data_IF_722655940524
#
_entry.id   IF_722655940524
#
_cell.length_a   1.000
_cell.length_b   1.000
_cell.length_c   1.000
_cell.angle_alpha   90.00
_cell.angle_beta   90.00
_cell.angle_gamma   90.00
#
_symmetry.space_group_name_H-M   'P 1'
#
loop_
_entity.id
_entity.type
_entity.pdbx_description
1 polymer ?
#
# COMPACT_ATOMS: atom_id res chain seq x y z
N UNK A 1 9.19 5.20 13.40
CA UNK A 1 7.69 4.57 14.07
C UNK A 1 7.46 5.28 15.46
N UNK A 2 6.51 6.15 14.94
CA UNK A 2 6.13 7.18 16.42
C UNK A 2 5.13 6.48 16.89
N UNK A 3 4.85 6.19 18.32
CA UNK A 3 3.81 5.57 18.65
C UNK A 3 2.15 6.30 18.70
N UNK A 4 1.91 7.68 18.56
CA UNK A 4 1.05 8.10 18.51
C UNK A 4 1.03 8.53 16.86
N UNK A 5 1.41 7.94 15.86
CA UNK A 5 0.83 7.83 14.51
C UNK A 5 0.31 6.55 13.94
N UNK A 6 -0.83 6.22 14.09
CA UNK A 6 -1.40 4.99 13.49
C UNK A 6 -0.65 4.50 12.31
N UNK A 7 -0.61 5.16 11.18
CA UNK A 7 0.14 4.86 10.00
C UNK A 7 0.21 5.90 9.01
N UNK A 8 1.59 5.75 8.50
CA UNK A 8 2.20 6.59 7.44
C UNK A 8 2.46 6.17 6.11
N UNK A 9 1.64 5.12 5.83
CA UNK A 9 1.67 4.53 4.45
C UNK A 9 0.10 5.62 3.69
N UNK A 10 -0.08 5.19 2.29
CA UNK A 10 -0.30 5.56 1.48
C UNK A 10 -1.66 5.27 1.53
N UNK A 11 -3.18 6.19 0.99
CA UNK A 11 -4.64 5.18 1.27
C UNK A 11 -4.47 4.58 0.20
N UNK A 12 -3.60 4.23 -1.57
CA UNK A 12 -3.86 3.32 -2.12
C UNK A 12 -3.97 1.76 -2.37
N UNK A 13 -3.16 1.57 -1.07
CA UNK A 13 -3.13 0.00 -0.49
C UNK A 13 -4.21 -0.12 -0.51
N UNK A 14 -4.72 -1.48 -0.85
CA UNK A 14 -5.61 -2.46 -0.45
C UNK A 14 -5.39 -4.16 0.47
N UNK A 15 -5.91 -4.27 1.87
CA UNK A 15 -5.76 -5.30 2.48
C UNK A 15 -4.13 -5.32 2.64
N UNK A 16 -3.47 -4.55 3.03
CA UNK A 16 -1.87 -4.65 3.55
C UNK A 16 -1.75 -3.39 4.90
N UNK A 17 -1.02 -4.05 5.61
CA UNK A 17 -0.50 -3.93 6.88
C UNK A 17 0.58 -4.04 7.12
N UNK A 18 1.22 -2.68 7.39
CA UNK A 18 2.70 -2.38 7.91
C UNK A 18 2.85 -1.67 9.07
N UNK A 19 1.53 -1.20 9.78
CA UNK A 19 1.37 -0.73 11.31
C UNK A 19 1.86 -1.15 12.26
N UNK A 20 1.87 -0.61 13.42
CA UNK A 20 2.32 -1.48 14.87
C UNK A 20 1.46 -2.88 15.11
N UNK A 21 0.53 -2.55 14.56
CA UNK A 21 -0.96 -3.87 14.80
C UNK A 21 -0.70 -5.33 13.45
N UNK A 22 0.10 -5.09 12.95
CA UNK A 22 0.42 -5.84 11.90
C UNK A 22 1.24 -7.07 11.92
N UNK A 23 1.52 -7.16 13.26
CA UNK A 23 2.37 -8.08 13.54
C UNK A 23 1.09 -9.25 15.06
N UNK A 24 1.05 -10.34 14.79
CA UNK A 24 0.24 -11.43 15.13
C UNK A 24 0.72 -11.52 16.42
N UNK A 25 -0.19 -12.29 17.62
CA UNK A 25 0.55 -13.25 18.66
C UNK A 25 1.54 -13.46 18.77
N UNK A 26 1.93 -13.91 17.88
CA UNK A 26 3.19 -15.22 17.60
C UNK A 26 4.92 -14.47 17.59
N UNK A 27 3.93 -13.06 17.14
CA UNK A 27 5.52 -12.43 16.48
C UNK A 27 5.81 -12.14 15.08
N UNK A 28 4.93 -12.91 14.31
CA UNK A 28 5.23 -12.91 12.94
C UNK A 28 4.44 -11.63 12.46
N UNK A 29 5.16 -11.77 10.90
CA UNK A 29 4.82 -10.73 9.72
C UNK A 29 4.37 -11.76 8.65
N UNK A 30 3.16 -11.39 7.50
CA UNK A 30 2.77 -12.42 6.64
C UNK A 30 3.09 -11.33 5.18
N UNK A 31 3.76 -11.45 4.51
CA UNK A 31 4.23 -11.05 3.21
C UNK A 31 2.94 -11.27 1.92
N UNK A 32 2.35 -10.68 1.30
CA UNK A 32 1.69 -10.52 0.19
C UNK A 32 1.74 -12.05 -0.90
N UNK A 33 1.22 -12.68 -1.51
CA UNK A 33 1.81 -14.06 -2.07
C UNK A 33 0.97 -13.42 -3.82
N UNK A 34 0.89 -12.77 -3.94
CA UNK A 34 0.63 -11.97 -5.36
C UNK A 34 2.16 -11.32 -6.33
N UNK A 35 2.00 -11.40 -7.33
CA UNK A 35 3.09 -10.74 -7.72
C UNK A 35 3.82 -9.22 -7.52
N UNK A 36 5.04 -8.91 -7.78
CA UNK A 36 6.25 -7.77 -7.78
C UNK A 36 5.48 -7.76 -5.90
N UNK A 37 5.12 -5.97 -5.59
CA UNK A 37 4.79 -5.76 -3.93
C UNK A 37 3.62 -6.70 -3.09
N UNK A 38 3.15 -7.61 -4.43
CA UNK A 38 1.78 -8.58 -3.86
C UNK A 38 0.60 -7.75 -3.12
N UNK A 39 0.18 -6.55 -3.46
CA UNK A 39 -0.73 -5.58 -2.56
C UNK A 39 -1.74 -5.32 -3.97
N UNK A 40 -2.93 -5.37 -3.80
CA UNK A 40 -3.95 -4.61 -4.56
C UNK A 40 -3.97 -3.09 -4.71
N UNK A 41 -3.97 -2.00 -5.53
CA UNK A 41 -3.60 -0.81 -5.60
C UNK A 41 -5.79 -0.05 -5.86
N UNK A 42 -5.96 0.57 -5.07
CA UNK A 42 -6.99 0.90 -5.39
C UNK A 42 -7.08 2.23 -6.23
N UNK A 43 -7.25 2.05 -7.46
CA UNK A 43 -7.79 2.60 -8.71
C UNK A 43 -8.91 3.42 -8.38
N UNK A 44 -9.62 3.22 -8.22
CA UNK A 44 -10.64 4.26 -7.66
C UNK A 44 -10.58 5.80 -7.22
N UNK A 45 -9.49 5.17 -5.96
CA UNK A 45 -8.90 6.93 -5.19
C UNK A 45 -8.03 7.37 -6.24
N UNK A 46 -6.96 6.21 -6.51
CA UNK A 46 -5.81 6.83 -7.36
C UNK A 46 -6.48 8.18 -8.50
N UNK A 47 -7.19 7.08 -9.43
CA UNK A 47 -7.98 7.88 -10.13
C UNK A 47 -8.87 9.17 -10.03
N UNK A 48 -9.70 9.35 -9.03
CA UNK A 48 -10.51 10.59 -8.17
C UNK A 48 -9.49 11.48 -7.78
N UNK A 49 -7.97 11.31 -7.39
CA UNK A 49 -6.99 12.24 -7.03
C UNK A 49 -5.59 12.19 -8.06
N UNK A 50 -5.87 11.92 -8.94
CA UNK A 50 -5.09 12.00 -10.39
C UNK A 50 -4.96 13.82 -10.55
N UNK A 51 -3.86 14.24 -10.72
CA UNK A 51 -3.86 15.94 -11.25
C UNK A 51 -3.50 16.46 -12.77
N UNK A 52 -2.71 15.03 -13.41
CA UNK A 52 -2.31 14.78 -14.48
C UNK A 52 -2.10 13.28 -14.85
N UNK A 53 -2.09 12.59 -16.26
CA UNK A 53 -1.20 11.71 -16.94
C UNK A 53 -0.25 12.01 -17.85
N UNK A 54 0.59 10.79 -18.02
CA UNK A 54 1.23 10.92 -19.52
C UNK A 54 1.69 9.45 -20.03
N UNK A 55 2.31 9.22 -21.05
CA UNK A 55 2.38 8.20 -21.70
C UNK A 55 3.81 8.01 -22.27
N UNK A 56 4.99 7.89 -22.18
CA UNK A 56 6.46 8.00 -22.58
C UNK A 56 6.71 6.75 -23.28
N UNK A 57 6.98 6.84 -24.12
CA UNK A 57 7.13 5.21 -25.34
C UNK A 57 8.42 5.73 -26.59
N UNK A 58 9.16 4.82 -25.96
CA UNK A 58 10.72 4.95 -27.12
C UNK A 58 10.08 4.11 -28.50
N UNK A 59 9.98 5.00 -29.46
CA UNK A 59 9.83 4.73 -31.14
C UNK A 59 10.86 3.90 -31.62
#
# INVERSE_FOLDING_TARGET
>A
MHPNVRTTKAPVYLGYNDDLDGIDSEGNVYAPEGPGIGVPLDWDWIRAHQIDEGVLAEI
#
